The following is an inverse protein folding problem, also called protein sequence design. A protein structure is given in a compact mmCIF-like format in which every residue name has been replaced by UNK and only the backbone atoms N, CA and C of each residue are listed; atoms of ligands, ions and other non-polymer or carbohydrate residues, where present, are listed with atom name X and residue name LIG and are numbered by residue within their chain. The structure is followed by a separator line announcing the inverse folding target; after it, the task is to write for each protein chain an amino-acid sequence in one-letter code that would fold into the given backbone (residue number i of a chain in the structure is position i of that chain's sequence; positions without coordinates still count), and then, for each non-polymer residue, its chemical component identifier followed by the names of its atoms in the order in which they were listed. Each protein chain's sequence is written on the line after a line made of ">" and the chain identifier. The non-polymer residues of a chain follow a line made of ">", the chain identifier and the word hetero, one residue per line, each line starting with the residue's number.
data_IF_712142985657
#
_entry.id   IF_712142985657
#
_cell.length_a   1.000
_cell.length_b   1.000
_cell.length_c   1.000
_cell.angle_alpha   90.00
_cell.angle_beta   90.00
_cell.angle_gamma   90.00
#
_symmetry.space_group_name_H-M   'P 1'
#
loop_
_entity.id
_entity.type
_entity.pdbx_description
1 polymer ?
#
# COMPACT_ATOMS: atom_id res chain seq x y z
N UNK A 1 17.27 -10.09 27.89
CA UNK A 1 16.52 -10.34 27.40
C UNK A 1 16.69 -11.58 26.57
N UNK A 2 15.78 -12.15 26.77
CA UNK A 2 16.04 -14.07 26.25
C UNK A 2 16.13 -13.51 24.69
N UNK A 3 17.11 -14.18 23.60
CA UNK A 3 17.05 -14.00 22.15
C UNK A 3 16.28 -14.72 21.74
N UNK A 4 14.94 -14.23 21.12
CA UNK A 4 14.13 -14.73 20.39
C UNK A 4 14.53 -15.59 19.72
N UNK A 5 14.41 -17.18 19.40
CA UNK A 5 15.24 -17.32 18.17
C UNK A 5 14.27 -18.65 17.18
N UNK A 6 13.91 -18.59 16.05
CA UNK A 6 12.83 -19.51 15.59
C UNK A 6 13.65 -20.00 14.57
N UNK A 7 13.11 -20.88 14.11
CA UNK A 7 13.52 -22.18 12.37
C UNK A 7 12.46 -22.20 12.03
N UNK A 8 12.44 -22.39 10.73
CA UNK A 8 11.46 -23.49 9.43
C UNK A 8 11.85 -23.71 8.35
N UNK A 9 11.33 -25.45 8.12
CA UNK A 9 11.77 -25.79 6.92
C UNK A 9 10.84 -24.90 6.34
N UNK A 10 11.19 -24.62 4.25
CA UNK A 10 10.11 -24.16 3.70
C UNK A 10 10.33 -24.97 2.44
N UNK A 11 9.08 -25.90 2.60
CA UNK A 11 8.61 -26.51 1.45
C UNK A 11 9.53 -26.15 -0.06
N UNK A 12 9.15 -25.27 -0.09
CA UNK A 12 9.61 -24.03 -1.29
C UNK A 12 9.79 -22.77 -1.09
N UNK A 13 10.81 -22.06 -1.62
CA UNK A 13 11.28 -20.98 -1.17
C UNK A 13 11.67 -20.02 -2.27
N UNK A 14 11.00 -19.21 -2.82
CA UNK A 14 11.83 -18.12 -3.81
C UNK A 14 13.16 -17.41 -2.98
N UNK A 15 14.16 -17.77 -3.89
CA UNK A 15 15.28 -17.47 -3.27
C UNK A 15 16.37 -16.81 -4.12
N UNK A 16 16.69 -15.54 -4.21
CA UNK A 16 17.90 -15.46 -5.00
C UNK A 16 17.45 -15.24 -6.58
N UNK A 17 16.18 -15.12 -6.67
CA UNK A 17 15.27 -14.54 -7.89
C UNK A 17 15.30 -16.13 -8.73
N UNK A 18 14.78 -17.32 -7.81
CA UNK A 18 14.64 -18.94 -8.17
C UNK A 18 13.95 -19.28 -7.08
N UNK A 19 12.94 -20.61 -7.50
CA UNK A 19 12.57 -21.50 -6.63
C UNK A 19 13.75 -22.58 -6.03
N UNK A 20 13.64 -22.78 -4.92
CA UNK A 20 14.56 -23.84 -3.91
C UNK A 20 13.32 -24.86 -3.57
N UNK A 21 13.73 -26.27 -3.67
CA UNK A 21 13.14 -27.14 -2.12
C UNK A 21 13.98 -27.19 -1.38
N UNK A 22 12.87 -27.46 0.32
CA UNK A 22 13.56 -27.56 1.28
C UNK A 22 14.60 -26.83 1.95
N UNK A 23 14.07 -25.68 2.22
CA UNK A 23 14.74 -24.66 2.53
C UNK A 23 14.99 -24.27 3.98
N UNK A 24 15.62 -24.80 4.91
CA UNK A 24 15.74 -24.30 6.18
C UNK A 24 16.33 -22.89 6.61
N UNK A 25 15.63 -22.38 7.19
CA UNK A 25 15.78 -20.59 7.55
C UNK A 25 15.84 -20.60 9.12
N UNK A 26 17.10 -20.03 9.34
CA UNK A 26 17.10 -19.93 10.89
C UNK A 26 17.00 -18.50 11.25
N UNK A 27 16.44 -18.06 12.14
CA UNK A 27 16.15 -16.57 12.74
C UNK A 27 17.02 -16.47 14.25
N UNK A 28 17.20 -15.03 14.66
CA UNK A 28 17.29 -14.82 15.45
C UNK A 28 16.96 -13.02 15.66
N UNK A 29 16.72 -12.69 16.71
CA UNK A 29 16.40 -11.39 16.78
C UNK A 29 15.36 -10.40 15.65
N UNK A 30 14.36 -11.39 15.12
CA UNK A 30 13.60 -10.85 13.92
C UNK A 30 14.32 -11.15 12.63
N UNK A 31 15.78 -11.33 12.41
CA UNK A 31 16.67 -11.70 11.58
C UNK A 31 17.48 -12.77 10.68
N UNK A 32 16.87 -12.92 9.67
CA UNK A 32 17.40 -14.45 9.18
C UNK A 32 19.15 -14.46 9.45
N UNK A 33 19.72 -15.97 10.20
CA UNK A 33 20.80 -15.77 10.54
C UNK A 33 21.27 -16.57 9.21
N UNK A 34 20.91 -17.55 9.19
CA UNK A 34 21.12 -18.34 7.93
C UNK A 34 20.20 -19.01 7.16
N UNK A 35 20.55 -19.68 6.10
CA UNK A 35 19.36 -20.07 4.97
C UNK A 35 20.27 -21.73 3.77
N UNK A 36 19.77 -22.57 4.34
CA UNK A 36 20.28 -23.88 3.81
C UNK A 36 19.50 -24.29 3.12
N UNK A 37 19.79 -24.39 1.83
CA UNK A 37 18.41 -25.19 0.30
C UNK A 37 19.24 -26.60 1.00
N UNK A 38 17.91 -27.19 0.25
CA UNK A 38 17.92 -29.24 0.29
C UNK A 38 18.72 -29.74 1.77
N UNK A 39 17.74 -28.87 2.86
CA UNK A 39 18.17 -29.29 4.47
C UNK A 39 17.28 -30.51 4.73
N UNK A 40 17.76 -31.53 5.00
CA UNK A 40 16.99 -32.78 6.08
C UNK A 40 15.77 -32.13 6.33
N UNK A 41 14.52 -32.89 6.36
CA UNK A 41 13.22 -32.90 7.56
C UNK A 41 13.73 -33.08 8.38
N UNK A 42 13.46 -32.21 9.51
CA UNK A 42 14.31 -31.83 11.21
C UNK A 42 12.94 -32.06 11.92
N UNK A 43 13.07 -31.26 13.04
CA UNK A 43 11.73 -31.09 14.30
C UNK A 43 12.21 -29.65 14.40
N UNK A 44 11.92 -29.43 13.01
CA UNK A 44 10.91 -27.62 13.02
C UNK A 44 9.89 -27.69 12.30
N UNK A 45 9.01 -26.36 12.41
CA UNK A 45 7.73 -26.10 11.82
C UNK A 45 7.79 -25.93 10.18
N UNK A 46 7.08 -27.20 9.34
CA UNK A 46 7.35 -26.96 8.36
C UNK A 46 6.32 -26.18 7.51
N UNK A 47 6.38 -24.93 6.55
CA UNK A 47 5.59 -24.14 5.97
C UNK A 47 5.23 -24.68 4.46
N UNK A 48 4.17 -25.42 4.53
CA UNK A 48 3.74 -26.32 3.05
C UNK A 48 3.38 -25.24 1.72
N UNK A 49 4.00 -25.27 0.84
CA UNK A 49 3.85 -24.51 -0.30
C UNK A 49 5.21 -23.69 -0.50
N UNK A 50 4.86 -22.56 -1.52
CA UNK A 50 5.83 -21.90 -2.21
C UNK A 50 6.19 -20.51 -0.58
N UNK A 51 6.79 -20.20 -0.18
CA UNK A 51 6.90 -19.42 0.57
C UNK A 51 8.14 -17.85 -0.01
N UNK A 52 7.63 -16.90 -0.22
CA UNK A 52 8.22 -15.76 -0.67
C UNK A 52 8.63 -14.52 0.51
N UNK A 53 9.49 -13.79 0.11
CA UNK A 53 9.51 -12.89 1.11
C UNK A 53 8.74 -12.28 1.26
N UNK A 54 7.82 -11.34 2.87
CA UNK A 54 7.17 -10.19 2.95
C UNK A 54 6.14 -9.65 1.83
N UNK A 55 5.44 -9.34 2.03
CA UNK A 55 4.83 -8.53 0.80
C UNK A 55 4.87 -7.00 1.10
N UNK A 56 5.00 -6.12 0.62
CA UNK A 56 4.53 -4.56 1.23
C UNK A 56 3.91 -4.18 0.47
N UNK A 57 3.03 -3.18 1.01
CA UNK A 57 1.64 -2.62 0.78
C UNK A 57 2.09 -1.16 1.04
N UNK A 58 2.70 -0.25 -0.18
CA UNK A 58 3.20 1.02 -0.39
C UNK A 58 2.60 2.46 -0.13
N UNK A 59 1.23 1.66 -0.42
CA UNK A 59 0.48 3.25 -0.46
C UNK A 59 -1.23 2.28 0.32
N UNK A 60 -1.48 2.97 0.92
CA UNK A 60 -3.01 2.71 2.02
C UNK A 60 -4.08 3.64 2.83
N UNK A 61 -4.89 3.95 2.92
CA UNK A 61 -6.17 4.61 3.66
C UNK A 61 -7.05 3.74 3.96
N UNK A 62 -6.55 2.71 5.71
CA UNK A 62 -7.29 2.03 5.98
C UNK A 62 -8.39 2.43 6.22
N UNK A 63 -9.40 3.55 6.73
CA UNK A 63 -10.42 3.99 6.51
C UNK A 63 -11.23 3.60 5.01
N UNK A 64 -10.81 3.37 4.23
CA UNK A 64 -11.37 3.07 2.88
C UNK A 64 -11.85 1.95 3.30
N UNK A 65 -11.54 1.06 3.79
CA UNK A 65 -11.48 -0.20 3.78
C UNK A 65 -13.71 -0.63 3.91
N UNK A 66 -14.02 0.92 4.58
CA UNK A 66 -15.21 1.43 4.76
C UNK A 66 -16.48 1.54 4.11
N UNK A 67 -15.80 1.77 2.45
CA UNK A 67 -16.55 2.31 1.63
C UNK A 67 -16.38 1.04 0.49
N UNK A 68 -16.04 -0.67 0.79
CA UNK A 68 -15.72 -1.66 0.02
C UNK A 68 -17.37 -2.18 -0.66
N UNK A 69 -17.77 -2.40 -1.80
CA UNK A 69 -18.81 -2.93 -1.98
C UNK A 69 -19.98 -1.48 -1.85
N UNK A 70 -19.52 -0.89 -1.33
CA UNK A 70 -20.66 0.22 -1.01
C UNK A 70 -20.59 1.30 -2.05
N UNK A 71 -19.89 2.07 -2.53
CA UNK A 71 -19.52 3.10 -3.38
C UNK A 71 -19.80 2.41 -5.12
N UNK A 72 -20.28 1.31 -5.03
CA UNK A 72 -20.08 0.70 -7.00
C UNK A 72 -21.71 0.64 -6.87
N UNK A 73 -22.74 1.31 -6.14
CA UNK A 73 -24.08 1.38 -6.18
C UNK A 73 -24.53 2.43 -7.27
N UNK A 74 -25.27 1.91 -8.12
CA UNK A 74 -25.50 3.02 -9.63
C UNK A 74 -24.64 3.23 -10.38
N UNK A 75 -24.43 4.46 -10.96
CA UNK A 75 -23.46 5.10 -11.62
C UNK A 75 -22.63 6.38 -11.12
N UNK A 76 -21.38 5.90 -10.51
CA UNK A 76 -20.56 7.13 -9.85
C UNK A 76 -19.86 7.22 -10.85
N UNK A 77 -18.92 8.67 -10.22
CA UNK A 77 -17.39 9.15 -10.72
C UNK A 77 -16.95 9.15 -9.17
N UNK A 78 -15.31 9.53 -10.00
CA UNK A 78 -14.44 10.00 -8.61
C UNK A 78 -15.34 10.72 -7.28
N UNK A 79 -15.79 11.92 -8.20
CA UNK A 79 -16.82 12.69 -6.95
C UNK A 79 -17.48 12.24 -6.26
N UNK A 80 -17.87 10.90 -6.85
CA UNK A 80 -19.34 10.79 -6.12
C UNK A 80 -18.88 9.23 -5.04
N UNK A 81 -17.73 8.91 -5.53
CA UNK A 81 -16.89 8.19 -4.72
C UNK A 81 -16.19 9.07 -3.46
N UNK A 82 -15.96 10.01 -3.15
CA UNK A 82 -15.37 11.37 -2.64
C UNK A 82 -16.04 11.71 -2.04
N UNK A 83 -17.60 11.83 -2.02
CA UNK A 83 -18.37 12.36 -0.99
C UNK A 83 -18.22 11.19 -0.17
N UNK A 84 -18.97 10.35 -0.23
CA UNK A 84 -19.03 8.59 0.64
C UNK A 84 -17.90 8.52 1.95
N UNK A 85 -16.54 8.85 0.81
CA UNK A 85 -14.97 8.72 1.51
C UNK A 85 -15.49 10.13 2.75
N UNK A 86 -16.24 11.23 2.14
CA UNK A 86 -16.19 11.77 3.47
C UNK A 86 -17.55 11.94 4.37
N UNK A 87 -18.32 11.32 4.13
CA UNK A 87 -19.68 10.50 4.70
C UNK A 87 -19.06 9.67 5.84
N UNK A 88 -17.85 8.58 5.61
CA UNK A 88 -17.37 8.17 6.28
C UNK A 88 -16.26 8.90 7.07
N UNK A 89 -15.61 9.89 6.83
CA UNK A 89 -14.41 10.40 7.46
C UNK A 89 -15.06 11.39 8.61
N UNK A 90 -16.50 11.99 8.15
CA UNK A 90 -16.89 13.17 9.26
C UNK A 90 -17.17 12.30 10.60
N UNK A 91 -17.52 10.44 10.64
CA UNK A 91 -18.29 9.60 11.41
C UNK A 91 -17.09 9.05 12.60
N UNK A 92 -15.89 8.79 11.68
CA UNK A 92 -14.35 8.84 12.81
C UNK A 92 -14.42 9.22 13.67
N UNK A 93 -14.22 8.71 14.78
CA UNK A 93 -13.54 8.76 16.16
C UNK A 93 -12.48 8.11 16.28
N UNK A 94 -11.32 8.55 17.06
CA UNK A 94 -10.06 7.62 17.50
C UNK A 94 -10.59 6.05 17.90
N UNK A 95 -11.28 5.97 18.26
CA UNK A 95 -11.76 5.09 18.79
C UNK A 95 -12.37 3.67 17.98
N UNK A 96 -13.16 4.38 16.78
CA UNK A 96 -13.99 3.25 15.54
C UNK A 96 -13.14 3.49 14.61
N UNK A 97 -11.94 4.64 14.63
CA UNK A 97 -10.38 4.69 13.51
C UNK A 97 -10.13 3.21 14.39
N UNK A 98 -9.73 3.53 15.15
CA UNK A 98 -8.60 2.10 16.03
C UNK A 98 -9.26 0.50 15.54
N UNK A 99 -10.63 0.64 15.84
CA UNK A 99 -11.35 -1.00 15.49
C UNK A 99 -11.40 -1.03 14.24
N UNK A 100 -11.86 -0.48 13.11
CA UNK A 100 -11.67 -0.28 11.79
C UNK A 100 -10.42 -0.94 11.48
N UNK A 101 -9.28 -0.04 11.63
CA UNK A 101 -7.56 0.24 11.34
C UNK A 101 -7.24 -1.36 11.68
N UNK A 102 -7.41 -1.76 13.06
CA UNK A 102 -7.07 -2.73 13.14
C UNK A 102 -7.75 -4.13 12.59
N UNK A 103 -8.64 -4.21 11.93
CA UNK A 103 -9.90 -5.47 11.28
C UNK A 103 -8.96 -5.01 10.02
N UNK A 104 -8.95 -4.05 9.82
CA UNK A 104 -8.42 -3.49 8.15
C UNK A 104 -6.86 -4.38 8.10
N UNK A 105 -5.78 -3.85 9.42
CA UNK A 105 -4.32 -4.48 9.09
C UNK A 105 -4.25 -5.77 9.40
N UNK A 106 -5.09 -6.83 10.11
CA UNK A 106 -5.43 -7.97 10.01
C UNK A 106 -5.88 -8.24 8.83
N UNK A 107 -6.77 -7.89 8.01
CA UNK A 107 -6.40 -8.22 6.92
C UNK A 107 -6.00 -8.20 5.52
N UNK A 108 -5.16 -7.23 5.58
CA UNK A 108 -3.76 -7.01 5.02
C UNK A 108 -2.87 -7.91 5.40
N UNK A 109 -2.18 -8.49 6.65
CA UNK A 109 -1.67 -9.38 7.21
C UNK A 109 -1.96 -10.74 6.40
N UNK A 110 -3.17 -11.17 6.79
CA UNK A 110 -4.13 -12.47 6.02
C UNK A 110 -3.49 -12.35 4.79
N UNK A 111 -3.65 -11.55 4.16
CA UNK A 111 -3.63 -11.35 2.32
C UNK A 111 -1.90 -11.56 2.27
N UNK A 112 -0.98 -11.69 3.07
CA UNK A 112 0.51 -11.92 3.00
C UNK A 112 0.82 -10.33 2.51
N UNK A 113 0.51 -9.29 3.11
CA UNK A 113 1.43 -8.03 3.42
C UNK A 113 2.11 -8.02 4.85
N UNK A 114 3.72 -7.84 4.88
CA UNK A 114 4.07 -7.84 6.50
C UNK A 114 4.23 -6.32 6.60
N UNK A 115 4.05 -4.99 5.35
CA UNK A 115 4.58 -3.77 6.22
C UNK A 115 3.65 -3.52 5.29
N UNK A 116 3.13 -1.62 5.72
CA UNK A 116 2.17 -0.48 5.27
C UNK A 116 2.65 0.15 5.39
N UNK A 117 2.76 1.58 4.40
CA UNK A 117 2.83 2.90 4.51
C UNK A 117 1.47 3.43 4.32
N UNK A 118 0.82 4.08 5.37
CA UNK A 118 -0.06 4.19 5.49
C UNK A 118 -0.75 5.74 5.54
N UNK A 119 -1.45 6.29 4.56
CA UNK A 119 -1.29 7.54 4.36
C UNK A 119 -2.39 8.29 5.03
N UNK A 120 -2.06 8.92 5.86
CA UNK A 120 -3.01 9.43 7.04
C UNK A 120 -2.95 10.75 6.60
N UNK A 121 -4.53 11.56 6.65
CA UNK A 121 -4.62 12.81 6.48
C UNK A 121 -6.54 13.38 7.42
N UNK A 122 -6.36 12.04 8.11
CA UNK A 122 -7.92 12.29 9.20
C UNK A 122 -7.01 13.11 10.48
N UNK A 123 -7.19 14.33 10.53
CA UNK A 123 -6.34 14.81 11.94
C UNK A 123 -7.58 15.19 12.94
N UNK A 124 -7.94 15.02 13.79
CA UNK A 124 -8.75 15.93 14.53
C UNK A 124 -7.71 16.83 15.59
N UNK A 125 -8.23 17.83 16.61
CA UNK A 125 -7.88 18.57 16.77
C UNK A 125 -6.72 18.10 17.94
N UNK A 126 -6.90 16.98 18.10
CA UNK A 126 -5.68 15.71 19.10
C UNK A 126 -4.99 15.04 17.91
N UNK A 127 -3.41 14.47 18.23
CA UNK A 127 -3.14 13.37 17.09
C UNK A 127 -3.32 12.01 17.45
N UNK A 128 -4.92 11.93 18.69
CA UNK A 128 -5.11 10.70 18.75
C UNK A 128 -5.38 9.80 17.59
N UNK A 129 -5.55 10.04 16.63
CA UNK A 129 -5.99 9.46 14.94
C UNK A 129 -5.32 8.62 14.79
N UNK A 130 -3.79 8.96 14.89
CA UNK A 130 -2.84 8.85 14.05
C UNK A 130 -2.15 7.62 15.09
N UNK A 131 -2.22 8.16 16.85
CA UNK A 131 -1.82 6.81 17.97
C UNK A 131 -2.96 6.01 17.13
N UNK A 132 -4.03 5.55 17.13
CA UNK A 132 -5.17 4.56 16.97
C UNK A 132 -4.29 3.81 15.72
N UNK A 133 -4.60 4.32 14.64
CA UNK A 133 -3.77 3.80 13.45
C UNK A 133 -1.96 2.96 13.85
N UNK A 134 -1.45 3.52 14.93
CA UNK A 134 -0.02 2.93 15.12
C UNK A 134 -0.29 2.07 16.30
N UNK A 135 -1.21 2.09 17.19
CA UNK A 135 -1.95 0.79 17.63
C UNK A 135 -2.81 -0.46 17.53
N UNK A 136 -3.48 -0.16 16.13
CA UNK A 136 -4.22 -0.97 15.40
C UNK A 136 -3.10 -1.98 15.18
N UNK A 137 -1.81 -0.91 14.40
CA UNK A 137 -0.68 -1.82 13.50
C UNK A 137 -0.11 -2.58 14.44
N UNK A 138 0.23 -2.05 15.58
CA UNK A 138 0.98 -3.53 16.72
C UNK A 138 0.35 -3.98 16.98
N UNK A 139 -0.72 -4.04 17.30
CA UNK A 139 -1.96 -4.99 17.44
C UNK A 139 -2.14 -6.20 16.62
N UNK A 140 -2.15 -5.88 15.23
CA UNK A 140 -2.35 -6.05 13.99
C UNK A 140 -0.95 -7.26 13.47
N UNK A 141 0.26 -6.80 14.44
CA UNK A 141 1.43 -7.51 14.28
C UNK A 141 2.00 -7.04 12.64
N UNK A 142 1.55 -5.79 12.14
CA UNK A 142 2.20 -4.97 10.63
C UNK A 142 2.97 -4.41 11.39
N UNK A 143 3.81 -3.95 10.28
CA UNK A 143 4.88 -3.32 10.13
C UNK A 143 4.84 -1.63 9.97
N UNK A 144 4.39 -0.46 10.50
CA UNK A 144 3.43 0.89 9.89
C UNK A 144 4.40 1.60 9.54
N UNK A 145 4.95 2.09 8.32
CA UNK A 145 4.48 3.45 7.92
C UNK A 145 3.88 4.48 8.22
N UNK A 146 3.66 5.31 9.16
CA UNK A 146 2.53 6.40 8.95
C UNK A 146 2.89 7.67 8.43
N UNK A 147 2.39 8.01 7.53
CA UNK A 147 3.03 8.76 6.45
C UNK A 147 2.08 10.02 6.59
N UNK A 148 1.89 11.29 7.68
CA UNK A 148 1.13 11.95 7.97
C UNK A 148 1.13 13.15 6.82
N UNK A 149 -0.13 13.04 6.07
CA UNK A 149 -0.42 13.89 5.42
C UNK A 149 -1.02 15.78 5.28
N UNK A 150 0.05 16.27 4.73
CA UNK A 150 -0.64 17.88 4.21
C UNK A 150 -1.58 18.23 3.56
N UNK A 151 -2.20 19.12 4.13
CA UNK A 151 -3.58 19.80 3.70
C UNK A 151 -4.16 21.19 4.01
N UNK A 152 -4.16 21.73 3.00
CA UNK A 152 -4.16 23.14 3.52
C UNK A 152 -5.45 23.77 3.05
N UNK A 153 -5.55 23.72 1.42
CA UNK A 153 -6.65 23.76 0.29
C UNK A 153 -7.64 22.44 -0.04
N UNK A 154 -8.67 22.92 -0.65
CA UNK A 154 -9.37 21.92 -0.76
C UNK A 154 -9.72 22.18 -2.58
N UNK A 155 -9.01 22.90 -3.17
CA UNK A 155 -8.16 22.93 -4.63
C UNK A 155 -7.34 24.12 -4.67
N UNK A 156 -6.66 24.67 -6.02
CA UNK A 156 -6.03 25.50 -6.03
C UNK A 156 -6.68 26.74 -5.73
N UNK A 157 -5.99 27.25 -4.34
CA UNK A 157 -6.87 28.55 -3.92
C UNK A 157 -7.99 28.61 -3.60
N UNK A 158 -8.33 27.64 -2.89
CA UNK A 158 -9.64 27.31 -1.80
C UNK A 158 -9.63 26.78 -0.79
N UNK A 159 -10.53 27.46 0.19
CA UNK A 159 -9.88 26.94 1.50
C UNK A 159 -10.69 25.29 1.72
N UNK A 160 -10.07 24.77 2.87
CA UNK A 160 -10.91 23.64 3.20
C UNK A 160 -12.47 23.98 3.84
N UNK A 161 -13.63 23.07 3.59
CA UNK A 161 -14.63 23.47 3.85
C UNK A 161 -14.88 21.86 4.37
N UNK A 162 -15.95 21.78 5.24
CA UNK A 162 -16.86 21.06 5.83
C UNK A 162 -16.06 20.15 6.69
N UNK A 163 -16.05 18.42 6.26
CA UNK A 163 -15.07 17.60 6.75
C UNK A 163 -13.66 18.05 6.27
N UNK A 164 -13.47 18.61 5.46
CA UNK A 164 -11.99 18.91 4.77
C UNK A 164 -10.92 19.59 6.17
N UNK A 165 -11.95 19.93 7.10
CA UNK A 165 -11.57 20.82 8.23
C UNK A 165 -10.82 19.90 9.09
N UNK A 166 -11.14 18.89 9.09
CA UNK A 166 -10.60 17.67 10.07
C UNK A 166 -8.96 17.07 9.19
N UNK A 167 -8.70 17.57 8.12
CA UNK A 167 -7.55 17.06 7.59
C UNK A 167 -6.53 17.79 7.40
N UNK A 168 -6.78 19.10 7.84
CA UNK A 168 -5.98 20.39 7.81
C UNK A 168 -5.56 20.79 9.30
N UNK A 169 -4.03 21.37 9.26
CA UNK A 169 -3.44 21.85 10.33
C UNK A 169 -3.27 23.73 10.15
N UNK A 170 -4.05 24.21 9.37
CA UNK A 170 -4.10 25.47 8.89
C UNK A 170 -3.23 26.22 7.50
N UNK A 171 -1.78 25.09 8.13
CA UNK A 171 -0.36 25.75 6.71
C UNK A 171 0.17 24.77 6.77
N UNK A 172 0.74 24.57 5.73
CA UNK A 172 1.95 23.57 6.31
C UNK A 172 3.56 23.71 6.93
N UNK A 173 3.77 24.93 7.37
CA UNK A 173 4.43 24.90 8.86
C UNK A 173 4.07 24.26 10.44
N UNK A 174 2.71 24.88 10.41
CA UNK A 174 1.91 24.08 11.79
C UNK A 174 1.72 22.25 11.21
N UNK A 175 1.59 22.21 10.42
CA UNK A 175 2.01 20.79 9.78
C UNK A 175 3.03 20.38 10.58
N UNK A 176 4.29 20.99 10.00
CA UNK A 176 5.70 20.08 9.78
C UNK A 176 6.03 20.25 11.04
N UNK A 177 5.54 21.64 12.18
CA UNK A 177 5.62 21.70 13.71
C UNK A 177 5.07 20.72 14.45
N UNK A 178 3.97 19.94 14.09
CA UNK A 178 2.98 18.64 14.72
C UNK A 178 3.50 17.72 14.33
N UNK A 179 4.51 17.63 13.15
CA UNK A 179 4.76 15.89 12.58
C UNK A 179 5.85 15.54 13.47
N UNK A 180 6.64 16.77 13.36
CA UNK A 180 8.39 16.74 13.29
C UNK A 180 9.36 16.23 12.25
N UNK A 181 10.47 15.31 12.43
CA UNK A 181 11.39 14.59 11.26
C UNK A 181 10.47 13.57 10.90
N UNK A 182 9.28 13.40 11.18
CA UNK A 182 8.45 12.03 11.04
C UNK A 182 8.25 11.51 9.86
N UNK A 183 7.91 10.73 8.99
CA UNK A 183 7.66 10.62 7.58
C UNK A 183 6.44 11.15 7.48
N UNK A 184 6.10 11.42 6.35
CA UNK A 184 5.61 12.76 5.20
C UNK A 184 4.78 12.34 4.32
N UNK A 185 3.70 13.07 4.04
CA UNK A 185 3.03 13.40 3.02
C UNK A 185 2.56 14.70 2.39
N UNK A 186 2.33 14.75 1.18
CA UNK A 186 1.34 16.05 0.44
C UNK A 186 0.12 15.30 0.13
N UNK A 187 -0.75 15.67 0.64
CA UNK A 187 -1.85 14.66 0.21
C UNK A 187 -1.82 15.22 -1.48
N UNK A 188 -1.74 16.39 -1.84
CA UNK A 188 -1.52 16.52 -3.47
C UNK A 188 -1.51 18.06 -3.82
N UNK A 189 -0.64 18.22 -4.95
CA UNK A 189 -0.68 19.93 -5.40
C UNK A 189 -1.79 20.43 -5.36
N UNK A 190 -2.99 19.90 -5.18
CA UNK A 190 -3.99 20.87 -4.72
C UNK A 190 -4.52 21.05 -3.49
N UNK A 191 -3.92 19.88 -2.95
CA UNK A 191 -4.21 20.31 -1.36
C UNK A 191 -2.99 21.38 -0.70
N UNK A 192 -1.35 21.37 -1.05
CA UNK A 192 -0.71 21.72 -0.68
C UNK A 192 -0.27 23.54 -1.68
N UNK A 193 -0.65 24.50 -1.27
CA UNK A 193 -0.30 25.79 -1.98
C UNK A 193 1.55 25.77 -2.53
N UNK A 194 1.61 26.31 -3.80
CA UNK A 194 3.30 26.21 -4.30
C UNK A 194 3.93 26.89 -3.45
N UNK A 195 3.61 28.09 -2.93
CA UNK A 195 4.52 28.44 -1.36
C UNK A 195 4.48 27.94 -0.40
N UNK A 196 4.10 27.28 0.38
CA UNK A 196 3.78 26.09 1.18
C UNK A 196 4.93 24.88 0.63
N UNK A 197 4.95 24.13 -0.39
CA UNK A 197 5.97 23.13 -0.83
C UNK A 197 7.25 23.19 -0.51
N UNK A 198 7.92 24.80 -0.15
CA UNK A 198 9.13 24.16 0.47
C UNK A 198 9.47 23.26 1.53
N UNK A 199 8.35 23.30 2.96
CA UNK A 199 8.41 22.91 3.91
C UNK A 199 8.94 21.40 3.98
N UNK A 200 8.53 20.78 2.53
CA UNK A 200 9.08 19.32 2.29
C UNK A 200 10.43 19.12 1.58
N UNK A 201 11.00 20.18 1.36
CA UNK A 201 12.44 19.55 1.02
C UNK A 201 13.86 19.31 1.95
N UNK A 202 13.78 17.85 1.33
CA UNK A 202 14.59 17.08 2.40
C UNK A 202 14.01 15.61 3.29
N UNK A 203 12.46 15.90 3.10
CA UNK A 203 12.24 15.07 4.09
C UNK A 203 12.01 13.31 3.36
N UNK A 204 12.48 12.54 3.87
CA UNK A 204 11.87 10.98 3.51
C UNK A 204 12.01 10.76 4.54
N UNK A 205 10.95 9.10 4.23
CA UNK A 205 10.17 9.07 3.15
C UNK A 205 8.83 10.18 2.74
N UNK A 206 9.22 10.57 1.94
CA UNK A 206 7.55 11.69 1.65
C UNK A 206 6.91 10.88 0.46
N UNK A 207 5.65 11.25 0.62
CA UNK A 207 4.55 10.73 -0.47
C UNK A 207 3.94 11.48 -1.08
N UNK A 208 3.01 11.28 -1.73
CA UNK A 208 2.09 12.37 -3.00
C UNK A 208 1.56 11.66 -3.84
N UNK A 209 0.10 11.88 -3.70
CA UNK A 209 -1.12 11.91 -4.95
C UNK A 209 -0.53 12.50 -6.00
N UNK A 210 -0.50 11.85 -7.42
CA UNK A 210 0.02 12.57 -8.42
C UNK A 210 -0.47 12.48 -9.86
N UNK A 211 -1.67 13.41 -10.32
CA UNK A 211 -1.64 12.95 -12.01
C UNK A 211 -2.81 12.15 -11.38
N UNK A 212 -3.59 11.70 -10.30
CA UNK A 212 -4.38 10.18 -10.51
C UNK A 212 -5.52 10.54 -11.39
N UNK A 213 -6.35 12.58 -11.58
CA UNK A 213 -7.18 12.43 -12.37
C UNK A 213 -6.63 13.88 -13.46
N UNK A 214 -7.04 13.20 -14.62
CA UNK A 214 -7.02 14.57 -15.16
C UNK A 214 -7.72 16.39 -15.15
N UNK A 215 -8.38 16.14 -14.75
CA UNK A 215 -8.57 17.35 -14.28
C UNK A 215 -7.89 18.00 -12.75
N UNK A 216 -6.75 17.21 -11.97
CA UNK A 216 -5.66 17.58 -11.41
C UNK A 216 -4.93 18.67 -12.81
N UNK A 217 -4.18 17.65 -13.68
CA UNK A 217 -3.11 18.35 -14.49
C UNK A 217 -4.35 19.42 -15.16
N UNK A 218 -5.27 19.70 -15.25
CA UNK A 218 -5.56 20.69 -15.96
C UNK A 218 -5.44 21.70 -14.98
N UNK A 219 -6.25 21.67 -13.91
CA UNK A 219 -6.06 22.55 -12.55
C UNK A 219 -5.06 23.38 -12.34
N UNK A 220 -3.85 22.37 -12.35
CA UNK A 220 -3.00 22.36 -11.88
C UNK A 220 -1.92 23.73 -13.14
N UNK A 221 -2.09 23.12 -14.75
CA UNK A 221 -1.51 24.21 -15.69
C UNK A 221 -2.83 25.28 -15.73
N UNK A 222 -3.73 25.43 -15.23
CA UNK A 222 -4.67 26.51 -14.97
C UNK A 222 -3.97 27.63 -14.18
N UNK A 223 -3.50 27.67 -13.04
CA UNK A 223 -3.00 27.62 -11.89
C UNK A 223 -1.52 28.50 -12.15
N UNK A 224 -1.23 27.39 -12.33
CA UNK A 224 0.82 27.48 -12.18
C UNK A 224 1.61 27.68 -13.65
N UNK A 225 0.80 27.06 -14.99
CA UNK A 225 1.40 26.86 -15.90
C UNK A 225 2.53 26.05 -16.30
N UNK A 226 1.99 24.61 -15.11
CA UNK A 226 3.25 23.82 -15.27
C UNK A 226 2.40 22.12 -14.79
N UNK A 227 3.07 21.04 -15.33
CA UNK A 227 2.03 19.95 -14.78
C UNK A 227 2.54 19.76 -13.60
N UNK A 228 1.46 18.52 -12.66
CA UNK A 228 1.89 18.45 -11.16
C UNK A 228 3.28 17.98 -11.02
N UNK A 229 3.84 17.05 -11.98
CA UNK A 229 5.54 16.83 -12.24
C UNK A 229 6.19 17.58 -12.00
N UNK A 230 5.66 18.54 -13.07
CA UNK A 230 6.74 19.67 -13.25
C UNK A 230 7.16 20.59 -11.97
N UNK A 231 5.45 20.90 -11.29
CA UNK A 231 5.68 21.84 -10.26
C UNK A 231 6.35 21.19 -8.97
N UNK A 232 6.59 19.53 -8.60
CA UNK A 232 7.09 19.14 -7.70
C UNK A 232 8.85 18.76 -8.08
N UNK A 233 9.43 19.05 -9.39
CA UNK A 233 10.29 19.01 -9.56
C UNK A 233 11.03 20.43 -9.57
N UNK A 234 10.17 21.24 -9.89
CA UNK A 234 11.20 22.74 -9.76
C UNK A 234 11.02 22.99 -8.76
N UNK A 235 10.17 22.51 -7.59
CA UNK A 235 9.96 22.89 -5.96
C UNK A 235 11.08 21.83 -5.32
N UNK A 236 11.78 21.17 -6.00
CA UNK A 236 12.75 20.10 -5.56
C UNK A 236 11.96 19.15 -4.53
N UNK A 237 11.59 18.75 -4.84
CA UNK A 237 10.29 17.51 -3.56
C UNK A 237 10.69 15.95 -4.71
N UNK A 238 11.12 15.92 -5.65
CA UNK A 238 11.18 14.67 -6.67
C UNK A 238 12.41 13.98 -6.64
N UNK A 239 12.88 12.55 -5.92
CA UNK A 239 14.20 12.07 -5.60
C UNK A 239 13.94 10.67 -5.20
N UNK A 240 14.75 10.26 -5.01
CA UNK A 240 14.87 8.79 -4.13
C UNK A 240 14.21 8.33 -2.95
N UNK A 241 14.34 9.33 -2.08
CA UNK A 241 13.03 9.88 -0.99
C UNK A 241 11.76 9.70 -1.02
N UNK A 242 10.90 10.11 -2.56
CA UNK A 242 9.84 10.66 -2.69
C UNK A 242 9.14 9.41 -3.18
N UNK A 243 8.39 9.33 -3.27
CA UNK A 243 6.85 8.29 -3.43
C UNK A 243 6.49 8.73 -4.42
N UNK A 244 5.72 9.09 -5.47
CA UNK A 244 4.77 9.89 -6.26
C UNK A 244 3.70 8.35 -6.37
N UNK A 245 2.06 8.40 -5.94
CA UNK A 245 1.30 7.93 -6.17
C UNK A 245 0.42 7.91 -7.09
N UNK A 246 -0.18 6.90 -8.25
CA UNK A 246 -0.97 6.61 -9.08
C UNK A 246 0.12 7.04 -10.42
N UNK A 247 0.26 8.51 -10.96
CA UNK A 247 0.76 9.11 -11.63
C UNK A 247 0.17 8.44 -13.18
N UNK A 248 -1.04 8.27 -13.36
CA UNK A 248 -1.82 7.52 -14.46
C UNK A 248 -1.80 8.85 -15.55
N UNK A 249 -1.96 10.63 -15.61
CA UNK A 249 -1.81 11.04 -16.27
C UNK A 249 -0.67 12.31 -16.54
N UNK A 250 0.51 11.44 -17.24
CA UNK A 250 1.51 11.89 -17.32
C UNK A 250 1.82 12.32 -19.30
N UNK A 251 2.61 13.38 -19.25
CA UNK A 251 3.40 13.52 -20.27
C UNK A 251 4.65 12.73 -20.42
N UNK A 252 5.49 12.57 -21.93
CA UNK A 252 6.59 11.99 -21.64
C UNK A 252 7.39 13.33 -21.36
N UNK A 253 7.67 14.05 -20.60
CA UNK A 253 8.43 14.95 -20.08
C UNK A 253 8.48 14.68 -18.67
N UNK A 254 7.15 14.48 -18.29
CA UNK A 254 6.76 14.10 -17.09
C UNK A 254 7.50 12.93 -16.21
N UNK A 255 7.36 11.76 -17.55
CA UNK A 255 8.05 10.56 -17.40
C UNK A 255 9.55 10.77 -17.05
N UNK A 256 9.79 11.33 -17.88
CA UNK A 256 11.63 11.86 -18.16
C UNK A 256 11.95 12.73 -16.59
N UNK A 257 11.39 13.33 -16.38
CA UNK A 257 11.70 13.94 -14.82
C UNK A 257 11.74 13.20 -13.74
N UNK A 258 10.68 11.97 -13.50
CA UNK A 258 10.38 11.63 -12.89
C UNK A 258 11.56 10.24 -12.71
N UNK A 259 11.95 9.57 -14.02
CA UNK A 259 13.11 8.74 -14.35
C UNK A 259 14.61 9.01 -13.95
N UNK A 260 14.61 10.43 -14.23
CA UNK A 260 16.15 11.06 -14.03
C UNK A 260 16.31 11.58 -12.70
N UNK A 261 14.99 11.22 -11.60
CA UNK A 261 15.42 11.36 -10.38
C UNK A 261 14.61 10.90 -9.47
N UNK A 262 14.77 9.58 -10.21
CA UNK A 262 14.69 7.94 -9.37
C UNK A 262 13.56 8.30 -8.79
N UNK A 263 12.87 8.88 -9.07
CA UNK A 263 11.22 8.97 -7.59
C UNK A 263 11.04 7.73 -8.12
N UNK A 264 10.38 6.99 -6.63
CA UNK A 264 9.35 5.52 -6.67
C UNK A 264 8.02 6.19 -7.06
N UNK A 265 7.20 4.92 -7.91
CA UNK A 265 6.44 5.23 -8.17
C UNK A 265 5.08 3.80 -8.00
N UNK A 266 4.44 4.19 -7.23
CA UNK A 266 3.34 3.33 -6.58
C UNK A 266 2.10 3.49 -7.67
N UNK A 267 1.90 2.14 -8.39
CA UNK A 267 1.12 2.16 -8.70
C UNK A 267 0.26 1.25 -8.07
N UNK A 268 -1.56 1.64 -8.18
CA UNK A 268 -2.71 1.07 -7.08
C UNK A 268 -3.61 0.96 -8.03
N UNK A 269 -3.61 -0.78 -8.97
CA UNK A 269 -4.29 -1.35 -10.21
C UNK A 269 -6.10 -1.49 -9.98
N UNK A 270 -5.75 -2.02 -8.69
CA UNK A 270 -7.35 -2.86 -7.55
C UNK A 270 -8.21 -1.40 -7.51
N UNK A 271 -7.94 -0.13 -7.50
CA UNK A 271 -7.97 1.18 -7.17
C UNK A 271 -8.21 2.06 -8.42
N UNK A 272 -7.58 2.20 -9.61
CA UNK A 272 -7.31 2.76 -10.27
C UNK A 272 -8.44 2.51 -11.30
N UNK A 273 -9.15 0.90 -11.21
CA UNK A 273 -9.99 -0.30 -12.14
C UNK A 273 -10.50 0.63 -11.48
N UNK A 274 -11.79 0.33 -9.98
CA UNK A 274 -12.57 0.81 -9.14
C UNK A 274 -13.10 2.59 -9.23
N UNK A 275 -11.86 3.21 -9.54
CA UNK A 275 -12.30 4.58 -9.40
C UNK A 275 -12.54 4.98 -11.03
N UNK A 276 -12.35 4.35 -11.54
CA UNK A 276 -11.93 4.41 -13.36
C UNK A 276 -11.08 5.27 -13.72
N UNK A 277 -9.79 5.29 -12.88
CA UNK A 277 -8.97 6.80 -13.06
C UNK A 277 -8.12 6.40 -15.15
N UNK A 278 -8.45 5.36 -15.15
CA UNK A 278 -7.25 4.94 -16.99
C UNK A 278 -6.24 4.18 -16.01
N UNK A 279 -5.31 3.70 -17.14
CA UNK A 279 -4.72 2.58 -17.04
C UNK A 279 -3.03 3.82 -17.09
N UNK A 280 -2.11 3.95 -16.27
CA UNK A 280 -1.29 4.49 -16.03
C UNK A 280 -0.01 4.05 -16.51
N UNK A 281 1.22 4.38 -16.85
CA UNK A 281 2.31 3.89 -17.80
C UNK A 281 3.36 3.39 -17.42
N UNK A 282 2.83 2.41 -16.17
CA UNK A 282 3.82 1.95 -15.72
C UNK A 282 5.43 1.30 -16.13
N UNK A 283 5.09 0.49 -17.25
CA UNK A 283 5.96 -0.06 -17.77
C UNK A 283 7.52 0.89 -18.62
N UNK A 284 6.55 2.20 -19.15
CA UNK A 284 7.49 3.81 -19.39
C UNK A 284 8.07 4.09 -18.38
N UNK A 285 7.28 4.28 -17.39
CA UNK A 285 8.49 5.00 -15.78
C UNK A 285 9.53 3.79 -15.34
N UNK A 286 9.26 2.72 -15.45
CA UNK A 286 10.27 1.69 -15.40
C UNK A 286 11.43 1.69 -16.28
N UNK A 287 10.93 1.79 -17.48
CA UNK A 287 12.39 1.86 -18.44
C UNK A 287 12.78 3.04 -18.47
N UNK A 288 12.08 4.27 -18.05
CA UNK A 288 12.22 5.43 -17.41
C UNK A 288 13.55 5.38 -16.34
N UNK A 289 13.66 4.58 -15.66
CA UNK A 289 14.71 4.26 -13.78
C UNK A 289 13.69 4.34 -12.83
N UNK A 290 12.54 5.01 -12.86
CA UNK A 290 11.31 4.86 -12.39
C UNK A 290 11.72 3.95 -11.10
N UNK A 291 12.00 3.05 -9.76
CA UNK A 291 11.29 2.18 -9.21
C UNK A 291 9.92 2.00 -9.07
N UNK A 292 9.85 0.90 -9.09
CA UNK A 292 7.74 0.62 -9.58
C UNK A 292 7.73 -0.02 -7.38
N UNK A 293 6.58 0.34 -7.08
CA UNK A 293 5.96 -0.57 -6.07
C UNK A 293 4.38 -0.38 -6.61
N UNK A 294 3.81 -1.35 -5.69
CA UNK A 294 2.23 -1.22 -5.47
C UNK A 294 1.28 -1.42 -3.92
N UNK A 295 0.65 -0.89 -4.16
CA UNK A 295 -0.67 -0.31 -2.76
C UNK A 295 -1.82 -0.82 -2.94
N UNK A 296 -2.74 -1.01 -1.79
CA UNK A 296 -3.96 -1.61 -2.37
C UNK A 296 -4.77 0.02 -2.18
N UNK A 297 -4.37 1.44 -1.52
CA UNK A 297 -4.83 2.21 -1.61
C UNK A 297 -6.61 2.66 -1.02
N UNK A 298 -7.62 2.44 -1.90
CA UNK A 298 -8.83 2.66 -1.35
C UNK A 298 -9.44 1.65 -0.86
N UNK A 299 -8.60 0.31 -1.10
CA UNK A 299 -9.35 -1.05 -0.26
C UNK A 299 -10.56 -1.20 -0.93
N UNK A 300 -10.73 -1.54 -2.24
CA UNK A 300 -11.70 -1.80 -3.38
C UNK A 300 -11.61 -3.55 -3.20
N UNK A 301 -9.68 -3.73 -3.30
CA UNK A 301 -9.49 -5.12 -3.18
C UNK A 301 -8.18 -5.08 -1.95
N UNK A 302 -7.92 -6.21 -1.16
CA UNK A 302 -6.80 -6.56 -0.72
C UNK A 302 -6.10 -7.69 -0.75
N UNK A 303 -5.60 -7.67 -2.28
CA UNK A 303 -4.86 -9.03 -2.65
C UNK A 303 -3.39 -7.98 -3.10
N UNK A 304 -2.24 -8.49 -2.56
CA UNK A 304 -1.37 -8.34 -3.24
C UNK A 304 -0.48 -8.93 -4.31
N UNK A 305 -1.37 -10.28 -4.83
CA UNK A 305 -0.86 -10.95 -5.67
C UNK A 305 -1.75 -9.99 -7.37
N UNK A 306 -3.06 -9.29 -6.67
CA UNK A 306 -3.76 -9.32 -7.77
C UNK A 306 -3.26 -7.86 -8.26
N UNK A 307 -2.90 -6.55 -7.18
CA UNK A 307 -1.89 -5.81 -7.50
C UNK A 307 -0.51 -6.08 -8.33
N UNK A 308 -0.24 -6.73 -7.95
CA UNK A 308 1.10 -7.24 -8.77
C UNK A 308 0.71 -7.92 -10.31
N UNK A 309 -0.42 -9.02 -10.49
CA UNK A 309 -0.59 -9.60 -11.76
C UNK A 309 -1.62 -8.04 -12.57
N UNK A 310 -2.02 -6.82 -12.13
CA UNK A 310 -2.24 -5.93 -12.42
C UNK A 310 -1.53 -4.83 -13.19
N UNK A 311 -0.31 -4.99 -12.81
CA UNK A 311 0.70 -3.99 -13.80
C UNK A 311 0.99 -4.64 -14.84
N UNK A 312 0.75 -6.02 -15.21
CA UNK A 312 1.25 -6.25 -16.33
C UNK A 312 -0.20 -6.50 -17.14
N UNK A 313 -1.75 -6.94 -16.83
CA UNK A 313 -2.99 -7.02 -17.53
C UNK A 313 -3.21 -6.13 -17.57
N UNK A 314 -3.13 -4.54 -17.57
CA UNK A 314 -3.51 -3.30 -17.24
C UNK A 314 -2.73 -2.85 -18.82
N UNK A 315 -1.34 -2.93 -18.58
CA UNK A 315 -0.19 -2.80 -19.96
C UNK A 315 -0.86 -3.95 -20.99
N UNK A 316 -1.29 -4.81 -20.58
CA UNK A 316 -1.57 -5.88 -21.82
C UNK A 316 -2.82 -5.47 -22.97
N UNK A 317 -3.80 -4.67 -21.75
CA UNK A 317 -5.29 -4.18 -22.32
C UNK A 317 -4.35 -2.68 -23.33
N UNK A 318 -3.95 -2.04 -22.54
CA UNK A 318 -3.24 -0.53 -22.90
C UNK A 318 -2.48 -0.76 -24.55
N UNK A 319 -1.71 -1.42 -24.51
CA UNK A 319 -0.85 -1.79 -25.87
C UNK A 319 -1.57 -3.04 -26.53
N UNK A 320 -2.46 -3.64 -25.98
CA UNK A 320 -2.57 -5.52 -26.96
C UNK A 320 -1.61 -6.37 -27.29
N UNK A 321 -0.29 -5.61 -26.23
CA UNK A 321 1.25 -6.76 -26.62
C UNK A 321 0.95 -7.76 -25.02
N UNK A 322 1.75 -8.65 -25.19
CA UNK A 322 2.09 -9.51 -23.52
C UNK A 322 3.79 -9.75 -23.32
N UNK A 323 3.46 -9.53 -21.95
CA UNK A 323 5.02 -9.82 -21.48
C UNK A 323 5.79 -8.36 -21.06
N UNK A 324 5.38 -7.40 -20.86
CA UNK A 324 5.52 -6.37 -19.97
C UNK A 324 6.04 -6.78 -19.03
N UNK A 325 6.24 -7.48 -18.02
CA UNK A 325 6.34 -7.70 -17.02
C UNK A 325 6.72 -9.41 -16.68
N UNK A 326 8.03 -9.69 -16.21
CA UNK A 326 8.38 -11.35 -15.77
C UNK A 326 7.54 -11.16 -14.38
N UNK A 327 7.37 -12.86 -14.27
CA UNK A 327 6.89 -13.01 -12.46
C UNK A 327 8.37 -12.75 -11.76
N UNK A 328 9.19 -12.47 -12.04
CA UNK A 328 10.59 -12.08 -11.10
C UNK A 328 10.45 -10.80 -10.84
N UNK A 329 10.22 -9.93 -12.08
CA UNK A 329 9.99 -8.33 -11.74
C UNK A 329 8.73 -8.35 -10.88
N UNK A 330 7.81 -8.68 -11.19
CA UNK A 330 6.55 -8.53 -10.17
C UNK A 330 6.61 -8.97 -8.98
N UNK A 331 7.21 -10.13 -8.65
CA UNK A 331 7.41 -10.40 -7.02
C UNK A 331 8.48 -9.28 -6.66
N UNK A 332 9.59 -8.99 -6.93
CA UNK A 332 10.50 -7.94 -6.71
C UNK A 332 10.09 -6.84 -6.56
N UNK A 333 9.12 -6.33 -7.24
CA UNK A 333 8.49 -4.71 -6.80
C UNK A 333 7.73 -5.41 -5.78
N UNK A 334 6.68 -6.28 -5.51
CA UNK A 334 5.71 -6.33 -4.68
C UNK A 334 6.43 -6.78 -2.92
N UNK A 335 7.75 -7.55 -3.16
CA UNK A 335 8.92 -7.34 -1.89
C UNK A 335 9.74 -6.52 -1.68
N UNK A 336 9.26 -5.22 -2.27
CA UNK A 336 10.43 -3.91 -2.61
C UNK A 336 11.65 -3.98 -2.62
N UNK A 337 11.85 -5.51 -3.35
CA UNK A 337 13.36 -5.80 -3.50
C UNK A 337 13.96 -7.11 -2.10
N UNK A 338 12.95 -6.88 -1.34
CA UNK A 338 13.41 -8.27 0.01
C UNK A 338 13.89 -8.83 -0.40
N UNK A 339 14.59 -9.83 0.62
CA UNK A 339 15.13 -11.43 -0.10
C UNK A 339 14.63 -12.25 1.51
N UNK A 340 14.63 -13.75 1.37
CA UNK A 340 15.25 -14.78 1.67
C UNK A 340 16.54 -15.00 2.25
N UNK A 341 17.09 -14.30 3.08
CA UNK A 341 18.53 -14.11 2.79
C UNK A 341 19.22 -13.44 4.44
N UNK A 342 20.60 -14.07 4.68
CA UNK A 342 21.24 -13.62 5.79
C UNK A 342 21.27 -12.35 6.19
N UNK A 343 20.59 -11.54 7.18
CA UNK A 343 20.96 -10.08 7.81
C UNK A 343 19.36 -9.55 7.23
N UNK A 344 18.90 -10.20 6.09
CA UNK A 344 17.47 -9.47 6.12
C UNK A 344 16.47 -9.56 7.14
N UNK A 345 15.31 -8.75 7.23
CA UNK A 345 14.39 -9.20 8.01
C UNK A 345 13.61 -10.43 7.72
N UNK A 346 13.38 -11.23 9.08
CA UNK A 346 12.34 -12.45 8.73
C UNK A 346 10.76 -12.48 8.39
N UNK A 347 10.65 -11.67 7.14
CA UNK A 347 9.18 -11.56 6.65
C UNK A 347 9.22 -12.53 6.11
N UNK A 348 8.13 -13.45 5.96
CA UNK A 348 7.75 -14.54 5.10
C UNK A 348 6.30 -14.59 4.55
N UNK A 349 6.33 -14.66 3.57
CA UNK A 349 4.49 -15.60 2.91
C UNK A 349 4.76 -16.82 2.19
N UNK A 350 4.08 -17.58 3.09
CA UNK A 350 3.52 -18.85 2.38
C UNK A 350 2.47 -18.63 1.90
N UNK A 351 2.61 -19.60 0.05
CA UNK A 351 1.44 -19.74 -0.35
C UNK A 351 0.81 -21.39 -0.91
N UNK A 352 -0.29 -21.71 -0.63
CA UNK A 352 -0.50 -23.02 -0.79
C UNK A 352 -0.61 -23.32 -2.35
N UNK A 353 0.41 -24.46 -2.75
CA UNK A 353 0.16 -24.74 -4.05
C UNK A 353 -0.30 -26.12 -4.69
N UNK A 354 -1.55 -26.10 -3.37
CA UNK A 354 -2.34 -27.35 -4.28
C UNK A 354 -3.71 -26.85 -3.58
N UNK A 355 -3.94 -25.57 -3.75
CA UNK A 355 -5.31 -24.88 -4.36
C UNK A 355 -5.97 -25.49 -5.46
N UNK A 356 -7.30 -25.25 -5.61
CA UNK A 356 -7.83 -25.51 -6.90
C UNK A 356 -7.40 -24.27 -8.11
N UNK A 357 -7.15 -23.37 -7.27
CA UNK A 357 -6.58 -21.76 -8.35
C UNK A 357 -4.94 -22.26 -8.85
N UNK A 358 -3.89 -22.71 -7.45
CA UNK A 358 -2.26 -22.94 -7.80
C UNK A 358 -1.99 -24.28 -8.22
N UNK A 359 -3.19 -25.71 -8.51
CA UNK A 359 -2.56 -26.76 -8.24
C UNK A 359 -2.44 -26.84 -9.63
N UNK A 360 -0.94 -27.44 -10.13
CA UNK A 360 -0.55 -27.52 -11.27
C UNK A 360 0.04 -26.41 -12.54
N UNK A 361 0.15 -25.38 -11.70
CA UNK A 361 0.56 -24.10 -12.23
C UNK A 361 2.03 -23.89 -12.29
N UNK A 362 2.90 -24.93 -11.35
CA UNK A 362 4.51 -25.16 -11.73
C UNK A 362 4.99 -25.02 -10.29
N UNK A 363 4.30 -24.46 -9.57
CA UNK A 363 4.74 -23.75 -8.11
C UNK A 363 5.82 -23.08 -7.99
N UNK A 364 6.19 -21.81 -8.61
CA UNK A 364 6.99 -21.59 -8.72
C UNK A 364 6.32 -19.87 -8.96
N UNK A 365 7.81 -18.87 -9.13
CA UNK A 365 7.05 -17.69 -9.36
C UNK A 365 5.75 -17.36 -10.02
N UNK A 366 5.69 -17.72 -11.16
CA UNK A 366 4.48 -17.39 -12.24
C UNK A 366 3.14 -18.18 -11.42
N UNK A 367 3.52 -19.15 -10.43
CA UNK A 367 2.10 -19.18 -10.06
C UNK A 367 1.72 -18.61 -8.53
N UNK A 368 2.87 -17.66 -8.13
CA UNK A 368 2.74 -16.45 -7.09
C UNK A 368 1.78 -15.42 -8.06
N UNK A 369 2.47 -14.82 -8.77
CA UNK A 369 1.80 -13.85 -9.43
C UNK A 369 0.82 -14.02 -10.39
N UNK A 370 0.48 -15.42 -10.95
CA UNK A 370 -0.64 -15.21 -12.02
C UNK A 370 -1.48 -16.42 -11.59
N UNK A 371 -1.21 -17.14 -10.82
CA UNK A 371 -2.57 -17.52 -10.16
C UNK A 371 -3.01 -17.75 -8.84
N UNK A 372 -2.22 -17.48 -7.97
CA UNK A 372 -2.75 -17.18 -6.39
C UNK A 372 -3.54 -16.09 -6.19
N UNK A 373 -3.80 -15.96 -4.99
CA UNK A 373 -5.18 -15.06 -4.62
C UNK A 373 -4.43 -14.83 -3.01
N UNK A 374 -4.95 -13.65 -2.58
CA UNK A 374 -5.13 -13.68 -0.73
C UNK A 374 -5.44 -14.82 -0.07
N UNK A 375 -6.66 -15.10 -0.67
CA UNK A 375 -7.11 -16.77 -0.28
C UNK A 375 -6.17 -17.66 -0.16
N UNK A 376 -5.05 -17.76 -0.65
CA UNK A 376 -4.20 -18.83 -0.58
C UNK A 376 -2.65 -18.72 -0.24
N UNK A 377 -2.50 -17.36 0.86
CA UNK A 377 -2.09 -17.49 1.84
C UNK A 377 -2.18 -18.57 3.13
N UNK A 378 -0.91 -19.42 3.48
CA UNK A 378 -1.37 -20.23 4.16
C UNK A 378 -0.71 -19.49 5.53
N UNK A 379 0.14 -18.98 5.39
CA UNK A 379 1.23 -18.31 6.79
C UNK A 379 2.03 -17.28 6.22
N UNK A 380 1.75 -16.46 7.43
CA UNK A 380 2.61 -14.90 7.33
C UNK A 380 3.43 -14.85 8.46
N UNK A 381 4.64 -14.98 8.04
CA UNK A 381 5.57 -14.71 9.61
C UNK A 381 6.14 -12.81 9.53
N UNK A 382 6.14 -12.38 10.62
CA UNK A 382 7.17 -11.54 10.44
C UNK A 382 8.24 -11.39 11.46
N UNK A 383 9.07 -10.71 11.38
CA UNK A 383 10.62 -10.74 12.80
C UNK A 383 10.51 -12.10 13.32
N UNK A 384 10.50 -13.09 12.52
CA UNK A 384 10.87 -14.83 12.83
C UNK A 384 8.93 -15.41 13.64
N UNK A 385 8.13 -14.05 13.44
CA UNK A 385 7.05 -15.01 14.45
C UNK A 385 6.17 -15.37 13.38
N UNK A 386 5.08 -16.06 13.34
CA UNK A 386 3.95 -16.33 13.09
C UNK A 386 3.05 -15.74 13.17
N UNK A 387 2.29 -14.47 12.56
CA UNK A 387 1.41 -13.58 12.60
C UNK A 387 0.09 -13.78 12.59
N UNK A 388 0.01 -14.77 11.20
CA UNK A 388 -1.62 -14.87 10.48
C UNK A 388 -1.31 -16.09 10.17
N UNK A 389 -2.06 -16.92 10.53
CA UNK A 389 -2.45 -18.35 9.28
C UNK A 389 -3.67 -17.86 8.47
N UNK A 390 -4.28 -19.12 7.54
CA UNK A 390 -5.38 -19.19 6.65
C UNK A 390 -6.58 -19.49 7.91
N UNK A 391 -6.33 -19.89 8.84
CA UNK A 391 -7.49 -20.06 9.91
C UNK A 391 -7.94 -18.69 10.66
N UNK A 392 -7.17 -17.89 10.37
CA UNK A 392 -7.68 -16.46 11.18
C UNK A 392 -8.70 -15.70 10.60
N UNK A 393 -8.90 -16.00 9.54
CA UNK A 393 -9.84 -15.15 8.16
C UNK A 393 -11.24 -15.19 8.38
N UNK A 394 -11.62 -16.24 9.34
CA UNK A 394 -13.47 -15.92 9.35
C UNK A 394 -13.10 -15.20 10.80
N UNK A 395 -12.64 -15.43 11.56
CA UNK A 395 -12.27 -13.96 12.73
C UNK A 395 -12.23 -12.47 12.38
N UNK A 396 -11.31 -12.53 11.43
CA UNK A 396 -11.16 -11.27 10.85
C UNK A 396 -11.95 -10.78 10.05
N UNK A 397 -13.16 -11.42 9.59
CA UNK A 397 -14.28 -11.41 8.63
C UNK A 397 -15.30 -10.67 9.73
N UNK A 398 -15.22 -11.13 10.82
CA UNK A 398 -16.42 -10.94 12.35
C UNK A 398 -16.28 -9.90 12.74
N UNK A 399 -14.49 -9.65 12.94
CA UNK A 399 -13.80 -8.31 13.19
C UNK A 399 -14.52 -6.56 12.21
N UNK A 400 -14.45 -7.19 10.82
CA UNK A 400 -14.95 -5.76 9.91
C UNK A 400 -16.06 -5.67 9.65
N UNK A 401 -16.81 -7.00 10.07
CA UNK A 401 -18.38 -6.78 9.97
C UNK A 401 -18.98 -5.94 11.19
N UNK A 402 -18.49 -5.93 12.50
CA UNK A 402 -18.74 -5.72 13.61
C UNK A 402 -18.40 -4.21 13.46
N UNK A 403 -17.16 -3.67 12.57
CA UNK A 403 -16.65 -2.23 12.64
C UNK A 403 -17.46 -1.68 11.65
N UNK A 404 -17.80 -2.12 10.90
CA UNK A 404 -19.03 -2.28 10.07
C UNK A 404 -20.39 -1.43 10.11
N UNK A 405 -20.71 -2.20 10.66
CA UNK A 405 -21.98 -1.96 11.70
C UNK A 405 -21.81 -1.03 12.45
N UNK A 406 -20.83 -0.81 12.85
CA UNK A 406 -21.00 0.54 14.06
C UNK A 406 -20.67 1.39 13.36
N UNK A 407 -20.07 1.57 12.69
CA UNK A 407 -19.97 2.91 11.90
C UNK A 407 -21.19 3.30 11.05
N UNK A 408 -21.95 2.19 10.19
CA UNK A 408 -22.64 2.67 9.53
C UNK A 408 -24.60 2.45 9.90
N UNK A 409 -24.72 1.44 11.04
CA UNK A 409 -26.15 1.92 11.54
C UNK A 409 -25.99 3.57 12.43
N UNK A 410 -24.85 4.09 12.70
CA UNK A 410 -24.94 5.10 13.37
C UNK A 410 -25.41 6.63 12.24
N UNK A 411 -25.33 6.08 10.69
CA UNK A 411 -26.06 6.75 9.67
C UNK A 411 -27.42 6.60 9.38
N UNK A 412 -27.88 5.47 9.46
CA UNK A 412 -29.59 5.17 9.72
C UNK A 412 -30.20 6.19 10.32
N UNK A 413 -30.27 6.21 11.76
CA UNK A 413 -30.24 7.06 12.81
C UNK A 413 -30.68 8.59 12.57
N UNK A 414 -29.99 9.24 11.94
CA UNK A 414 -29.53 10.53 11.57
C UNK A 414 -29.93 10.96 10.50
N UNK A 415 -30.38 9.76 9.48
CA UNK A 415 -30.98 10.57 8.19
C UNK A 415 -32.49 9.50 8.18
N UNK A 416 -33.84 9.49 9.18
CA UNK A 416 -34.49 9.93 9.45
C UNK A 416 -34.48 10.85 10.52
#
# INVERSE_FOLDING_TARGET
>A
MSRSSSSYLLERAWVDGAVRDDVLVEIADGRITAVTPAAPAGDVPNLAGLTVPGLVNDHSHAFHRALRGRTQRGRGTFWTWREQMYAVAERLTPDSYFVLARATFREMVAAGYTSVSEFHYLHDPEPATGEALRHAAEEAGIRLTLLDACYVSSGFGAPPEGVQRRFTDGTAQRWAERVGDGPAAIHSVRAVPRDQLHVFRGRAPLHVHLSEQQQENDACLAAYGVTPTRLLHDEGLLGPGTTVVHATHLTDDDIALLGNTRTNVCITPTTERDLADGIGPARRLADAGCPISVGSDSHAVVDPFEELRGLEMDERLATQERGHWSAAELLSIGTRGARIAVGEPADLVTIDTRSTRTAGTGSDENTAVFAATAADVTHVVIGGSVVATGDDRAEIGRELEAAMEALWEKALWQAR
#
